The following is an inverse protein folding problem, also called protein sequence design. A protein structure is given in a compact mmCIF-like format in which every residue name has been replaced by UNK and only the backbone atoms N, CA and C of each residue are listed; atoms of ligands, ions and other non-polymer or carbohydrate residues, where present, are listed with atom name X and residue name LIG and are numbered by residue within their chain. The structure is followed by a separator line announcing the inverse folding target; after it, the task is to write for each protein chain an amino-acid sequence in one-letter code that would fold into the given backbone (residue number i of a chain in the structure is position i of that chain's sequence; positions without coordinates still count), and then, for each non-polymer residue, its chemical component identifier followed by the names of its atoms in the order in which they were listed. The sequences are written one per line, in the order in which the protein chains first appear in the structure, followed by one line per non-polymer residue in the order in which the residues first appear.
data_IF_592978874023
#
_entry.id   IF_592978874023
#
_cell.length_a   1.000
_cell.length_b   1.000
_cell.length_c   1.000
_cell.angle_alpha   90.00
_cell.angle_beta   90.00
_cell.angle_gamma   90.00
#
_symmetry.space_group_name_H-M   'P 1'
#
loop_
_entity.id
_entity.type
_entity.pdbx_description
1 polymer ?
#
# COMPACT_ATOMS: atom_id res chain seq x y z
N UNK A 1 -1.75 7.38 -13.28
CA UNK A 1 -1.67 5.74 -12.43
C UNK A 1 -2.67 5.94 -11.61
N UNK A 2 -3.41 4.37 -11.13
CA UNK A 2 -4.98 4.37 -10.58
C UNK A 2 -4.64 5.12 -9.32
N UNK A 3 -3.32 5.02 -8.56
CA UNK A 3 -3.48 6.29 -6.91
C UNK A 3 -3.85 7.81 -7.54
N UNK A 4 -3.11 8.24 -8.96
CA UNK A 4 -3.68 9.57 -9.37
C UNK A 4 -5.42 9.79 -9.53
N UNK A 5 -5.83 8.87 -10.30
CA UNK A 5 -7.40 8.68 -10.25
C UNK A 5 -8.19 8.68 -9.13
N UNK A 6 -7.31 7.93 -8.13
CA UNK A 6 -8.36 7.91 -6.84
C UNK A 6 -8.14 8.97 -5.97
N UNK A 7 -7.34 9.69 -6.84
CA UNK A 7 -6.93 11.20 -5.76
C UNK A 7 -6.08 11.12 -4.73
N UNK A 8 -5.18 10.07 -4.55
CA UNK A 8 -3.94 9.88 -3.62
C UNK A 8 -2.75 10.95 -3.42
N UNK A 9 -3.21 12.34 -3.83
CA UNK A 9 -2.36 12.96 -4.27
C UNK A 9 -1.41 13.54 -2.85
N UNK A 10 -0.47 13.29 -2.66
CA UNK A 10 -0.15 13.48 -1.14
C UNK A 10 0.89 12.66 -0.40
N UNK A 11 1.68 13.00 0.71
CA UNK A 11 2.08 12.01 1.10
C UNK A 11 1.34 11.29 2.28
N UNK A 12 -0.12 12.09 2.73
CA UNK A 12 -0.58 11.17 4.20
C UNK A 12 -1.96 10.76 2.79
N UNK A 13 -2.19 10.86 2.00
CA UNK A 13 -3.44 10.64 1.02
C UNK A 13 -2.73 9.36 0.16
N UNK A 14 -1.29 9.59 -0.38
CA UNK A 14 -1.11 8.51 -0.41
C UNK A 14 -0.47 7.17 0.48
N UNK A 15 -0.72 7.65 2.22
CA UNK A 15 -0.14 6.69 2.95
C UNK A 15 -1.24 5.80 3.04
N UNK A 16 -2.85 6.42 3.31
CA UNK A 16 -3.95 6.37 4.07
C UNK A 16 -4.62 4.69 2.45
N UNK A 17 -3.97 5.05 0.85
CA UNK A 17 -4.08 4.39 0.01
C UNK A 17 -3.31 3.09 0.48
N UNK A 18 -1.97 3.32 0.63
CA UNK A 18 -0.93 2.08 0.46
C UNK A 18 -1.64 1.27 1.88
N UNK A 19 -2.22 1.71 2.87
CA UNK A 19 -2.80 0.88 3.76
C UNK A 19 -4.36 0.08 2.87
N UNK A 20 -4.94 0.86 2.39
CA UNK A 20 -6.18 0.24 1.53
C UNK A 20 -5.70 -0.96 0.67
N UNK A 21 -4.66 -1.02 0.13
CA UNK A 21 -3.59 -1.38 -0.70
C UNK A 21 -3.08 -2.28 0.30
N UNK A 22 -2.32 -2.84 1.59
CA UNK A 22 -2.28 -3.63 2.02
C UNK A 22 -3.31 -4.62 2.49
N UNK A 23 -4.56 -4.03 2.72
CA UNK A 23 -5.92 -4.68 3.44
C UNK A 23 -5.82 -5.73 1.99
N UNK A 24 -5.85 -5.15 0.71
CA UNK A 24 -6.58 -5.95 -0.30
C UNK A 24 -5.02 -7.04 -0.80
N UNK A 25 -4.27 -6.46 -0.71
CA UNK A 25 -2.76 -7.62 -1.17
C UNK A 25 -2.38 -8.44 0.07
N UNK A 26 -2.59 -8.20 1.30
CA UNK A 26 -2.61 -9.36 2.81
C UNK A 26 -3.72 -9.83 2.84
N UNK A 27 -4.91 -9.57 2.64
CA UNK A 27 -6.33 -10.19 2.83
C UNK A 27 -6.81 -10.90 2.26
N UNK A 28 -6.67 -10.78 0.49
CA UNK A 28 -7.34 -11.70 -0.59
C UNK A 28 -5.55 -12.50 -0.89
N UNK A 29 -4.64 -11.71 -1.27
CA UNK A 29 -3.98 -12.40 -2.37
C UNK A 29 -2.91 -12.70 -1.89
N UNK A 30 -2.48 -12.51 -0.47
CA UNK A 30 -1.44 -13.28 0.42
C UNK A 30 -2.01 -14.15 1.05
N UNK A 31 -3.66 -14.67 1.41
CA UNK A 31 -4.15 -16.00 1.79
C UNK A 31 -3.64 -16.91 0.70
N UNK A 32 -3.32 -16.96 -0.67
CA UNK A 32 -3.17 -17.55 -1.16
C UNK A 32 -1.79 -18.30 -1.90
N UNK A 33 -0.78 -17.28 -1.10
CA UNK A 33 1.01 -17.29 -1.27
C UNK A 33 0.99 -17.94 0.06
N UNK A 34 1.79 -18.94 0.36
CA UNK A 34 2.43 -19.37 1.85
C UNK A 34 3.43 -18.78 2.28
N UNK A 35 4.36 -18.54 1.43
CA UNK A 35 5.45 -17.70 1.37
C UNK A 35 4.97 -16.37 1.78
N UNK A 36 4.21 -15.52 1.19
CA UNK A 36 3.78 -14.13 1.45
C UNK A 36 3.56 -14.29 3.19
N UNK A 37 2.54 -15.10 3.64
CA UNK A 37 1.90 -15.51 4.42
C UNK A 37 2.88 -15.46 5.76
N UNK A 38 3.82 -16.16 5.69
CA UNK A 38 5.09 -16.81 6.66
C UNK A 38 5.78 -15.52 6.99
N UNK A 39 5.39 -14.47 5.98
CA UNK A 39 6.30 -12.90 6.39
C UNK A 39 5.31 -12.02 7.56
N UNK A 40 6.03 -11.58 8.32
CA UNK A 40 6.10 -10.66 9.41
C UNK A 40 4.81 -9.81 8.87
N UNK A 41 3.32 -9.49 9.48
CA UNK A 41 2.36 -8.52 8.76
C UNK A 41 2.74 -7.00 9.39
N UNK A 42 3.34 -6.74 10.34
CA UNK A 42 3.72 -5.33 10.58
C UNK A 42 4.92 -5.13 9.26
N UNK A 43 5.82 -5.67 9.23
CA UNK A 43 6.63 -4.78 8.25
C UNK A 43 5.90 -4.74 6.70
N UNK A 44 5.28 -6.08 6.52
CA UNK A 44 4.43 -5.78 5.29
C UNK A 44 3.41 -4.65 5.05
N UNK A 45 2.79 -4.65 6.03
CA UNK A 45 1.83 -3.22 6.19
C UNK A 45 2.60 -1.98 6.32
N UNK A 46 3.75 -1.71 6.75
CA UNK A 46 4.31 -0.24 7.08
C UNK A 46 5.28 -0.38 5.39
N UNK A 47 5.61 -1.34 4.42
CA UNK A 47 6.00 -1.25 3.20
C UNK A 47 5.05 -0.75 2.41
N UNK A 48 3.77 -0.97 2.26
CA UNK A 48 2.67 -0.55 1.62
C UNK A 48 2.20 0.79 1.97
N UNK A 49 2.19 0.89 3.23
CA UNK A 49 2.32 2.52 3.72
C UNK A 49 3.38 3.03 3.05
N UNK A 50 5.01 3.21 3.11
CA UNK A 50 5.82 3.32 3.10
C UNK A 50 5.84 3.90 0.84
N UNK A 51 5.51 2.68 0.64
CA UNK A 51 5.19 2.72 -0.80
C UNK A 51 4.05 3.85 -1.24
N UNK A 52 2.81 3.82 -0.78
CA UNK A 52 1.74 4.54 -1.09
C UNK A 52 2.45 5.80 -0.58
N UNK A 53 2.74 6.37 0.74
CA UNK A 53 3.48 7.59 0.97
C UNK A 53 4.93 8.27 -0.11
N UNK A 54 5.12 7.84 -0.24
CA UNK A 54 5.94 7.82 -1.26
C UNK A 54 5.36 7.96 -2.81
N UNK A 55 4.93 7.19 -3.44
CA UNK A 55 3.94 7.45 -4.58
C UNK A 55 3.20 9.15 -4.83
N UNK A 56 2.41 8.95 -3.54
CA UNK A 56 1.57 10.20 -3.45
C UNK A 56 2.05 11.25 -3.39
N UNK A 57 3.86 11.40 -2.62
CA UNK A 57 4.65 12.36 -2.53
C UNK A 57 4.87 12.80 -3.79
N UNK A 58 4.90 12.11 -4.87
CA UNK A 58 5.96 12.11 -6.47
C UNK A 58 4.52 12.57 -6.84
N UNK A 59 3.43 12.27 -7.33
CA UNK A 59 2.06 12.10 -7.60
C UNK A 59 1.85 13.77 -7.70
N UNK A 60 1.40 14.39 -6.27
CA UNK A 60 1.48 15.66 -6.10
C UNK A 60 2.58 16.81 -6.51
N UNK A 61 3.74 16.43 -7.65
CA UNK A 61 4.54 16.93 -8.03
C UNK A 61 4.21 16.84 -9.54
#
# INVERSE_FOLDING_TARGET
VVLDRAGARGTLRGALAGLGIAALDLGLVGRRFARVRALPLGPQVADHVAFGAIAGRLLRR
#
